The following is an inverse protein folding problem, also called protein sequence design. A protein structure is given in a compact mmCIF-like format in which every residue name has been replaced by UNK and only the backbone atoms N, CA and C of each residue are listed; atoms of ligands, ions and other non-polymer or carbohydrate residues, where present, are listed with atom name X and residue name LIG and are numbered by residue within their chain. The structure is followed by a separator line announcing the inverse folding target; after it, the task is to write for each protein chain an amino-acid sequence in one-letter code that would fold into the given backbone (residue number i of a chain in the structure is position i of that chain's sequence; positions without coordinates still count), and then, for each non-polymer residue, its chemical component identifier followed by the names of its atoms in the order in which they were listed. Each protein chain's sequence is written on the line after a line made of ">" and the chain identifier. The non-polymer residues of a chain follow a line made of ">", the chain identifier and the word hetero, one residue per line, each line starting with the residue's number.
data_IF_979095914354
#
_entry.id   IF_979095914354
#
_cell.length_a   1.000
_cell.length_b   1.000
_cell.length_c   1.000
_cell.angle_alpha   90.00
_cell.angle_beta   90.00
_cell.angle_gamma   90.00
#
_symmetry.space_group_name_H-M   'P 1'
#
loop_
_entity.id
_entity.type
_entity.pdbx_description
1 polymer ?
#
# COMPACT_ATOMS: atom_id res chain seq x y z
N UNK A 1 8.13 -14.81 -8.65
CA UNK A 1 7.31 -14.72 -8.91
C UNK A 1 6.35 -14.02 -8.75
N UNK A 2 4.91 -13.46 -9.27
CA UNK A 2 3.99 -12.72 -8.58
C UNK A 2 3.11 -14.06 -7.27
N UNK A 3 2.95 -13.99 -6.45
CA UNK A 3 2.01 -15.06 -5.84
C UNK A 3 0.27 -14.99 -5.61
N UNK A 4 0.14 -13.53 -5.33
CA UNK A 4 -1.07 -12.63 -5.28
C UNK A 4 -1.21 -11.33 -5.77
N UNK A 5 -2.32 -11.65 -6.21
CA UNK A 5 -2.76 -9.89 -7.07
C UNK A 5 -4.24 -10.06 -6.46
N UNK A 6 -4.81 -8.81 -5.96
CA UNK A 6 -5.99 -8.06 -5.79
C UNK A 6 -6.01 -6.95 -6.54
N UNK A 7 -7.15 -6.71 -6.73
CA UNK A 7 -7.92 -5.64 -7.41
C UNK A 7 -9.09 -4.95 -6.93
N UNK A 8 -9.34 -3.73 -6.35
CA UNK A 8 -10.80 -3.56 -5.77
C UNK A 8 -11.32 -2.56 -6.15
N UNK A 9 -12.21 -1.92 -6.67
CA UNK A 9 -12.61 -0.64 -7.04
C UNK A 9 -13.74 0.02 -5.57
N UNK A 10 -12.70 0.75 -4.83
CA UNK A 10 -13.41 1.18 -3.73
C UNK A 10 -13.57 2.65 -3.57
N UNK A 11 -15.15 2.65 -4.15
CA UNK A 11 -15.80 3.95 -4.66
C UNK A 11 -15.12 4.81 -6.05
N UNK A 12 -14.42 5.45 -6.68
CA UNK A 12 -13.85 5.55 -7.92
C UNK A 12 -12.23 5.58 -7.41
N UNK A 13 -11.71 5.25 -6.57
CA UNK A 13 -9.88 5.18 -6.60
C UNK A 13 -9.71 2.91 -6.59
N UNK A 14 -8.70 2.89 -6.97
CA UNK A 14 -8.56 1.56 -7.25
C UNK A 14 -7.32 1.16 -6.41
N UNK A 15 -8.15 -0.06 -5.15
CA UNK A 15 -7.14 -0.46 -4.83
C UNK A 15 -6.21 -1.69 -5.01
N UNK A 16 -5.11 -2.04 -5.27
CA UNK A 16 -3.82 -2.82 -5.56
C UNK A 16 -3.01 -3.44 -4.26
N UNK A 17 -3.61 -4.51 -4.51
CA UNK A 17 -2.46 -5.52 -3.47
C UNK A 17 -1.52 -6.54 -4.32
N UNK A 18 -0.50 -6.76 -4.43
CA UNK A 18 0.40 -7.53 -4.78
C UNK A 18 1.90 -8.31 -3.43
N UNK A 19 1.96 -9.46 -3.87
CA UNK A 19 3.04 -9.89 -3.11
C UNK A 19 3.30 -10.89 -3.85
N UNK A 20 4.81 -11.09 -3.58
CA UNK A 20 5.68 -12.05 -4.70
C UNK A 20 6.49 -12.59 -4.01
N UNK A 21 6.85 -13.73 -4.47
CA UNK A 21 7.62 -14.97 -3.61
C UNK A 21 9.13 -15.04 -2.88
N UNK A 22 9.17 -13.58 -3.25
CA UNK A 22 10.66 -12.84 -2.65
C UNK A 22 10.42 -11.80 -1.94
N UNK A 23 9.58 -12.14 -1.22
CA UNK A 23 8.96 -10.91 0.05
C UNK A 23 8.92 -9.52 -0.40
N UNK A 24 9.12 -9.03 -1.68
CA UNK A 24 8.28 -7.97 -2.47
C UNK A 24 7.33 -8.24 -2.43
N UNK A 25 6.41 -6.71 -2.06
CA UNK A 25 4.81 -6.34 -1.92
C UNK A 25 4.68 -4.94 -2.27
N UNK A 26 3.44 -5.00 -3.07
CA UNK A 26 2.68 -3.52 -3.08
C UNK A 26 1.38 -3.36 -2.67
N UNK A 27 1.41 -2.01 -1.51
CA UNK A 27 -0.02 -1.86 -1.12
C UNK A 27 -0.41 -0.39 -2.25
N UNK A 28 -1.22 -0.30 -3.40
CA UNK A 28 -1.18 1.02 -3.83
C UNK A 28 -3.08 1.35 -3.43
N UNK A 29 -3.29 2.37 -3.33
CA UNK A 29 -5.18 3.25 -3.29
C UNK A 29 -4.27 4.59 -4.22
N UNK A 30 -4.94 4.08 -5.51
CA UNK A 30 -4.66 5.09 -6.39
C UNK A 30 -3.55 5.64 -6.70
N UNK A 31 -3.30 7.16 -6.72
CA UNK A 31 -2.21 8.13 -7.21
C UNK A 31 -2.31 8.59 -5.59
N UNK A 32 -2.78 7.87 -4.05
CA UNK A 32 -3.01 9.23 -3.00
C UNK A 32 -1.90 8.27 -2.24
N UNK A 33 -2.34 6.80 -2.11
CA UNK A 33 -1.13 6.27 -1.45
C UNK A 33 -0.29 4.82 -1.41
N UNK A 34 0.98 4.84 -1.81
CA UNK A 34 1.46 3.47 -2.12
C UNK A 34 2.39 3.08 -0.96
N UNK A 35 2.81 1.84 -0.43
CA UNK A 35 3.49 0.76 0.11
C UNK A 35 4.03 0.05 -0.42
N UNK A 36 5.58 0.02 -0.68
CA UNK A 36 6.31 -0.86 -1.75
C UNK A 36 7.63 -0.77 -1.04
N UNK A 37 8.19 -1.95 -0.83
CA UNK A 37 9.40 -2.83 -0.99
C UNK A 37 10.07 -1.49 0.34
N UNK A 38 9.82 -1.78 1.71
CA UNK A 38 9.92 -0.60 2.05
C UNK A 38 9.98 0.62 1.99
N UNK A 39 9.10 1.31 0.98
CA UNK A 39 9.16 2.64 0.88
C UNK A 39 7.62 2.90 0.69
N UNK A 40 7.46 4.47 1.29
CA UNK A 40 5.70 4.77 1.91
C UNK A 40 5.81 6.06 0.85
N UNK A 41 4.88 6.62 -0.07
CA UNK A 41 4.74 7.55 -1.10
C UNK A 41 3.53 7.87 -0.57
N UNK A 42 2.90 8.96 -0.02
CA UNK A 42 1.91 9.77 0.20
C UNK A 42 1.86 10.60 -0.51
N UNK A 43 0.53 11.20 -1.57
CA UNK A 43 0.57 12.14 -2.53
C UNK A 43 1.43 12.43 -3.26
N UNK A 44 2.55 11.98 -3.59
CA UNK A 44 3.49 11.86 -4.38
C UNK A 44 5.01 11.82 -3.93
N UNK A 45 4.86 12.38 -2.34
CA UNK A 45 5.99 12.31 -1.64
C UNK A 45 6.73 10.68 -0.98
N UNK A 46 7.55 10.68 -1.37
CA UNK A 46 8.07 9.39 -0.94
C UNK A 46 8.85 9.36 0.31
N UNK A 47 9.22 8.59 1.25
CA UNK A 47 10.24 8.27 2.50
C UNK A 47 10.28 6.91 3.00
N UNK A 48 11.35 6.75 3.17
CA UNK A 48 11.69 5.29 4.09
C UNK A 48 10.44 5.00 4.78
N UNK A 49 10.15 3.47 5.14
CA UNK A 49 9.65 2.80 5.69
C UNK A 49 9.69 1.42 5.81
N UNK A 50 9.82 1.13 7.21
CA UNK A 50 10.08 -0.25 7.94
C UNK A 50 8.85 -0.50 8.98
N UNK A 51 8.50 -1.72 9.08
CA UNK A 51 7.08 -1.87 9.69
C UNK A 51 7.96 -3.37 10.29
N UNK A 52 7.34 -3.47 12.01
CA UNK A 52 7.60 -4.67 12.73
C UNK A 52 7.13 -5.62 12.57
N UNK A 53 5.59 -5.50 12.19
CA UNK A 53 4.45 -6.56 11.34
C UNK A 53 4.08 -6.21 10.43
N UNK A 54 2.89 -7.11 9.98
CA UNK A 54 2.07 -7.15 8.62
C UNK A 54 1.03 -6.50 9.51
N UNK A 55 0.67 -6.49 10.34
CA UNK A 55 -0.32 -5.57 11.62
C UNK A 55 -0.15 -4.18 11.21
N UNK A 56 1.05 -3.95 11.19
CA UNK A 56 1.49 -2.74 11.67
C UNK A 56 1.23 -2.09 10.26
N UNK A 57 2.11 -3.23 9.51
CA UNK A 57 1.74 -2.26 7.78
C UNK A 57 0.07 -2.48 7.23
N UNK A 58 -0.20 -2.80 8.07
CA UNK A 58 -1.71 -2.91 7.30
C UNK A 58 -2.41 -1.31 8.41
N UNK A 59 -2.21 -1.46 9.33
CA UNK A 59 -2.95 -0.19 10.26
C UNK A 59 -2.26 1.04 9.55
N UNK A 60 -1.18 1.49 9.53
CA UNK A 60 -0.45 2.47 8.67
C UNK A 60 -0.72 2.79 7.66
N UNK A 61 -1.14 1.81 6.58
CA UNK A 61 -1.80 2.33 5.63
C UNK A 61 -2.60 2.29 5.46
N UNK A 62 -4.32 1.67 5.96
CA UNK A 62 -5.45 2.60 6.27
C UNK A 62 -5.51 3.61 7.06
N UNK A 63 -4.73 4.25 8.23
CA UNK A 63 -4.83 5.59 7.99
C UNK A 63 -4.60 6.19 6.87
N UNK A 64 -3.59 5.79 6.48
CA UNK A 64 -2.84 6.85 5.37
C UNK A 64 -4.22 6.86 4.46
N UNK A 65 -4.83 5.91 3.86
CA UNK A 65 -5.81 5.92 3.22
C UNK A 65 -6.83 6.91 3.67
N UNK A 66 -7.56 6.83 4.70
CA UNK A 66 -8.40 7.36 5.40
C UNK A 66 -8.06 8.64 5.88
N UNK A 67 -6.78 8.93 5.99
CA UNK A 67 -6.08 10.50 5.94
C UNK A 67 -6.23 11.00 4.21
N UNK A 68 -5.86 10.18 3.32
CA UNK A 68 -6.16 11.30 2.17
C UNK A 68 -7.91 10.98 1.15
N UNK A 69 -8.56 9.98 2.27
CA UNK A 69 -9.93 9.95 1.58
C UNK A 69 -10.63 11.21 1.86
N UNK A 70 -10.18 12.16 3.09
CA UNK A 70 -11.44 13.01 3.47
C UNK A 70 -11.24 14.21 2.43
#
# INVERSE_FOLDING_TARGET
>A
MLLFQEKVLAGAVLLEIELHDDLRYRLRYGDLVEYENGRRRIRGRVRPYEFRSVEQLRYDFEQDVAAQAA
#
